data_IF_650568055997
#
_entry.id   IF_650568055997
#
_cell.length_a   1.000
_cell.length_b   1.000
_cell.length_c   1.000
_cell.angle_alpha   90.00
_cell.angle_beta   90.00
_cell.angle_gamma   90.00
#
_symmetry.space_group_name_H-M   'P 1'
#
loop_
_entity.id
_entity.type
_entity.pdbx_description
1 polymer ?
#
# COMPACT_ATOMS: atom_id res chain seq x y z
N UNK A 1 1.03 12.45 19.46
CA UNK A 1 1.36 11.19 19.59
C UNK A 1 0.99 10.14 19.04
N UNK A 2 1.53 9.38 17.72
CA UNK A 2 1.04 8.21 17.29
C UNK A 2 0.91 7.46 18.04
N UNK A 3 -0.46 6.49 18.15
CA UNK A 3 -0.46 5.06 18.87
C UNK A 3 -0.39 4.26 18.47
N UNK A 4 0.87 3.81 18.24
CA UNK A 4 1.44 3.07 17.05
C UNK A 4 0.96 1.22 17.67
N UNK A 5 0.68 1.30 18.65
CA UNK A 5 -0.37 0.12 18.62
C UNK A 5 -1.65 -0.06 18.40
N UNK A 6 -2.54 1.20 18.15
CA UNK A 6 -3.75 1.13 17.37
C UNK A 6 -3.03 0.25 15.80
N UNK A 7 -2.21 1.18 15.19
CA UNK A 7 -1.44 1.21 13.92
C UNK A 7 -1.53 -0.61 13.82
N UNK A 8 -0.39 -1.08 14.76
CA UNK A 8 0.21 -2.72 14.60
C UNK A 8 -1.53 -3.60 15.15
N UNK A 9 -2.54 -2.92 15.83
CA UNK A 9 -3.37 -3.65 15.93
C UNK A 9 -4.46 -4.24 14.53
N UNK A 10 -4.66 -2.71 13.87
CA UNK A 10 -5.21 -2.19 12.67
C UNK A 10 -4.32 -3.11 11.54
N UNK A 11 -3.14 -2.90 11.49
CA UNK A 11 -2.47 -3.84 10.41
C UNK A 11 -2.88 -5.56 10.25
N UNK A 12 -2.62 -6.01 11.45
CA UNK A 12 -2.48 -7.38 11.98
C UNK A 12 -4.30 -8.00 11.71
N UNK A 13 -4.89 -7.20 11.73
CA UNK A 13 -6.56 -7.35 11.44
C UNK A 13 -6.65 -7.76 9.92
N UNK A 14 -5.86 -6.67 9.40
CA UNK A 14 -6.21 -6.43 7.61
C UNK A 14 -5.74 -7.74 7.52
N UNK A 15 -6.20 -8.60 7.10
CA UNK A 15 -5.85 -9.87 6.13
C UNK A 15 -4.87 -9.55 4.81
N UNK A 16 -4.28 -9.29 4.61
CA UNK A 16 -3.57 -9.01 3.15
C UNK A 16 -4.25 -10.47 2.24
N UNK A 17 -5.03 -9.91 1.39
CA UNK A 17 -5.23 -10.69 0.05
C UNK A 17 -5.09 -9.69 -0.83
N UNK A 18 -5.74 -10.63 -2.03
CA UNK A 18 -5.98 -9.60 -3.87
C UNK A 18 -6.79 -9.22 -3.83
N UNK A 19 -8.05 -9.07 -2.79
CA UNK A 19 -8.96 -8.21 -3.39
C UNK A 19 -8.22 -7.08 -1.96
N UNK A 20 -8.00 -6.98 -1.37
CA UNK A 20 -7.73 -5.79 -0.63
C UNK A 20 -6.23 -5.12 -0.80
N UNK A 21 -5.44 -6.13 -1.73
CA UNK A 21 -4.33 -5.24 -2.67
C UNK A 21 -5.14 -4.42 -3.81
N UNK A 22 -6.06 -5.03 -4.45
CA UNK A 22 -7.10 -4.30 -5.50
C UNK A 22 -7.95 -3.12 -5.39
N UNK A 23 -8.09 -3.21 -3.84
CA UNK A 23 -9.46 -2.19 -3.77
C UNK A 23 -8.27 -0.90 -3.13
N UNK A 24 -7.18 -1.52 -2.58
CA UNK A 24 -6.06 -0.18 -2.16
C UNK A 24 -6.08 1.00 -3.56
N UNK A 25 -5.90 0.21 -4.87
CA UNK A 25 -5.68 1.42 -6.03
C UNK A 25 -7.03 1.94 -6.52
N UNK A 26 -7.60 1.35 -6.48
CA UNK A 26 -9.31 2.00 -6.55
C UNK A 26 -9.56 2.51 -5.82
N UNK A 27 -9.31 2.31 -4.66
CA UNK A 27 -9.72 3.85 -3.89
C UNK A 27 -8.95 4.74 -3.91
N UNK A 28 -7.55 4.67 -4.22
CA UNK A 28 -6.49 5.52 -4.70
C UNK A 28 -6.65 6.29 -6.02
N UNK A 29 -7.03 5.77 -7.04
CA UNK A 29 -7.65 6.37 -7.80
C UNK A 29 -8.83 7.24 -8.30
N UNK A 30 -10.03 6.68 -6.96
CA UNK A 30 -11.39 7.40 -6.77
C UNK A 30 -10.83 8.86 -6.37
N UNK A 31 -10.35 8.22 -5.16
CA UNK A 31 -9.95 9.82 -4.70
C UNK A 31 -8.76 10.79 -4.65
N UNK A 32 -7.60 10.13 -5.85
CA UNK A 32 -6.52 11.06 -6.28
C UNK A 32 -6.44 10.45 -7.52
N UNK A 33 -7.52 10.77 -8.53
CA UNK A 33 -7.64 10.81 -10.02
C UNK A 33 -5.99 11.22 -10.96
N UNK A 34 -5.48 11.97 -10.41
CA UNK A 34 -4.62 12.55 -10.68
C UNK A 34 -3.00 11.72 -10.73
N UNK A 35 -3.28 10.73 -9.84
CA UNK A 35 -2.04 9.82 -9.43
C UNK A 35 -2.33 8.31 -10.56
N UNK A 36 -3.45 8.28 -11.23
CA UNK A 36 -2.89 7.32 -12.02
C UNK A 36 -2.02 7.43 -12.96
N UNK A 37 -2.06 8.43 -13.64
CA UNK A 37 -0.75 8.89 -14.69
C UNK A 37 0.51 8.08 -14.30
N UNK A 38 1.01 8.50 -12.89
CA UNK A 38 2.10 7.55 -12.68
C UNK A 38 1.78 6.05 -12.49
N UNK A 39 0.90 5.23 -13.01
CA UNK A 39 0.79 3.87 -13.26
C UNK A 39 0.46 3.45 -14.34
N UNK A 40 0.10 4.31 -14.91
CA UNK A 40 -0.56 4.20 -16.34
C UNK A 40 -1.71 3.06 -16.75
N UNK A 41 -2.84 4.16 -15.75
CA UNK A 41 -4.05 3.87 -15.25
C UNK A 41 -5.10 4.94 -15.57
N UNK A 42 -4.82 6.03 -16.38
CA UNK A 42 -5.87 7.13 -16.71
C UNK A 42 -6.79 7.09 -17.44
N UNK A 43 -6.90 6.22 -18.20
CA UNK A 43 -7.68 5.60 -19.39
C UNK A 43 -8.75 4.64 -18.46
N UNK A 44 -8.40 3.81 -17.74
CA UNK A 44 -8.63 2.47 -16.70
C UNK A 44 -9.33 3.06 -15.36
N UNK A 45 -11.19 2.80 -15.71
CA UNK A 45 -11.92 2.35 -15.02
C UNK A 45 -11.55 1.78 -13.44
N UNK A 46 -11.44 2.61 -12.31
CA UNK A 46 -11.19 2.38 -11.41
C UNK A 46 -11.59 0.98 -10.67
N UNK A 47 -13.35 0.73 -10.62
CA UNK A 47 -14.31 -0.36 -10.68
C UNK A 47 -13.51 -1.28 -11.39
N UNK A 48 -12.81 -1.24 -12.26
CA UNK A 48 -12.00 -2.37 -12.73
C UNK A 48 -10.44 -3.21 -12.51
N UNK A 49 -10.14 -1.72 -11.84
CA UNK A 49 -8.96 -2.21 -11.21
C UNK A 49 -8.88 -3.86 -10.29
N UNK A 50 -9.38 -4.00 -9.43
CA UNK A 50 -9.16 -4.75 -8.83
C UNK A 50 -9.08 -6.24 -9.28
N UNK A 51 -9.50 -6.12 -10.47
CA UNK A 51 -9.67 -7.83 -11.63
C UNK A 51 -8.14 -7.58 -12.14
N UNK A 52 -7.39 -6.28 -12.30
CA UNK A 52 -5.85 -6.52 -12.97
C UNK A 52 -5.07 -6.79 -12.26
N UNK A 53 -4.24 -8.01 -12.67
CA UNK A 53 -3.50 -8.84 -12.11
C UNK A 53 -2.00 -7.68 -11.78
N UNK A 54 -1.73 -6.48 -12.55
CA UNK A 54 -0.70 -5.90 -12.57
C UNK A 54 -1.06 -5.12 -11.02
N UNK A 55 -2.01 -4.20 -10.75
CA UNK A 55 -2.72 -3.72 -9.85
C UNK A 55 -2.84 -4.29 -8.56
N UNK A 56 -3.36 -5.89 -8.51
CA UNK A 56 -3.17 -6.98 -7.64
C UNK A 56 -1.74 -7.08 -7.49
N UNK A 57 -0.60 -7.21 -7.89
CA UNK A 57 0.33 -7.55 -7.45
C UNK A 57 1.37 -6.27 -7.13
N UNK A 58 1.20 -4.99 -7.15
CA UNK A 58 1.66 -4.26 -6.84
C UNK A 58 1.18 -3.94 -5.58
N UNK A 59 -0.06 -3.63 -5.69
CA UNK A 59 -0.55 -3.34 -3.95
C UNK A 59 -0.68 -4.04 -3.34
N UNK A 60 -0.41 -5.94 -3.67
CA UNK A 60 0.61 -6.75 -2.53
C UNK A 60 1.89 -6.51 -2.01
N UNK A 61 2.44 -5.74 -2.63
CA UNK A 61 4.23 -5.33 -2.50
C UNK A 61 3.76 -4.33 -1.34
N UNK A 62 3.01 -2.97 -2.38
CA UNK A 62 2.92 -1.47 -1.31
C UNK A 62 2.34 -1.73 0.29
N UNK A 63 1.48 -2.20 0.43
CA UNK A 63 0.62 -2.92 1.74
C UNK A 63 1.48 -3.82 2.44
N UNK A 64 2.37 -4.56 2.17
CA UNK A 64 3.53 -5.12 2.96
C UNK A 64 4.61 -3.83 3.30
N UNK A 65 5.06 -2.75 2.89
CA UNK A 65 5.48 -1.97 3.16
C UNK A 65 5.12 -1.34 4.33
N UNK A 66 3.70 -0.54 4.05
CA UNK A 66 2.83 -0.11 4.46
C UNK A 66 3.09 -0.42 6.19
N UNK A 67 2.44 -2.31 6.26
CA UNK A 67 2.19 -2.65 7.43
C UNK A 67 3.79 -2.87 7.97
N UNK A 68 4.73 -3.12 7.48
CA UNK A 68 6.06 -3.49 8.41
C UNK A 68 6.45 -2.09 9.45
N UNK A 69 5.98 -0.55 8.42
CA UNK A 69 6.55 0.55 9.16
C UNK A 69 5.60 0.60 10.93
N UNK A 70 4.61 0.42 11.17
CA UNK A 70 4.32 0.24 12.69
C UNK A 70 5.06 -0.64 13.50
N UNK A 71 5.72 -1.56 13.21
CA UNK A 71 6.21 -2.60 13.93
C UNK A 71 7.79 -1.83 14.14
N UNK A 72 8.37 -1.54 13.05
CA UNK A 72 9.51 -0.57 13.14
C UNK A 72 9.99 0.34 13.73
N UNK A 73 8.56 1.32 13.53
CA UNK A 73 8.72 2.50 14.34
C UNK A 73 9.34 2.85 15.88
N UNK A 74 10.69 3.57 15.91
CA UNK A 74 10.79 3.70 17.54
C UNK A 74 12.28 3.36 17.01
N UNK A 75 12.61 2.05 16.50
CA UNK A 75 13.81 1.95 15.67
C UNK A 75 14.59 2.29 14.47
N UNK A 76 15.58 3.36 14.54
CA UNK A 76 15.74 4.28 13.67
C UNK A 76 16.35 3.00 12.59
N UNK A 77 17.53 2.42 13.24
CA UNK A 77 18.23 1.67 12.17
C UNK A 77 17.02 0.52 11.44
N UNK A 78 16.12 -0.18 12.09
CA UNK A 78 15.10 -0.82 11.67
C UNK A 78 14.37 0.22 10.39
N UNK A 79 13.70 1.57 10.89
CA UNK A 79 12.97 2.17 10.07
C UNK A 79 13.41 2.75 9.15
N UNK A 80 14.71 3.38 8.61
CA UNK A 80 15.71 3.48 7.76
C UNK A 80 15.93 2.43 6.73
N UNK A 81 15.79 1.22 7.47
CA UNK A 81 16.13 -0.06 6.68
C UNK A 81 14.44 -0.64 5.45
N UNK A 82 13.68 0.11 6.13
CA UNK A 82 11.90 -0.50 5.79
C UNK A 82 11.90 0.63 4.78
N UNK A 83 12.30 2.00 5.41
CA UNK A 83 11.42 3.08 4.49
C UNK A 83 13.31 3.08 2.93
N UNK A 84 13.72 2.46 2.77
CA UNK A 84 14.83 2.08 1.89
C UNK A 84 14.04 1.15 0.72
N UNK A 85 13.23 0.24 1.53
CA UNK A 85 12.33 -0.53 0.41
C UNK A 85 11.50 -0.32 -0.24
N UNK A 86 11.32 1.16 -0.05
CA UNK A 86 10.26 1.74 -0.64
C UNK A 86 11.12 2.56 -2.21
N UNK A 87 12.28 3.20 -1.46
CA UNK A 87 13.24 3.78 -2.49
C UNK A 87 14.06 2.75 -3.56
N UNK A 88 13.83 1.18 -3.49
CA UNK A 88 14.43 0.98 -4.04
C UNK A 88 13.10 0.42 -5.09
N UNK A 89 12.19 0.60 -4.84
CA UNK A 89 10.69 0.14 -5.61
C UNK A 89 10.38 1.45 -6.72
N UNK A 90 10.61 2.89 -5.97
CA UNK A 90 10.67 3.93 -7.06
C UNK A 90 11.76 4.63 -7.47
#
# INVERSE_FOLDING_TARGET
>A
MVKVECLKNHTKQCKMSKDVAGEYYKQLFKMHKNLAKYYDAEDIDPDAIPRSQKFVMYGMRELQYFFKLPHVYGDDRKWKSALSAFKDHY
#
